data_IF_397765108411
#
_entry.id   IF_397765108411
#
_cell.length_a   1.000
_cell.length_b   1.000
_cell.length_c   1.000
_cell.angle_alpha   90.00
_cell.angle_beta   90.00
_cell.angle_gamma   90.00
#
_symmetry.space_group_name_H-M   'P 1'
#
loop_
_entity.id
_entity.type
_entity.pdbx_description
1 polymer ?
#
# COMPACT_ATOMS: atom_id res chain seq x y z
N UNK A 1 -40.65 0.95 -55.20
CA UNK A 1 -41.59 1.65 -53.95
C UNK A 1 -41.23 0.55 -52.88
N UNK A 2 -40.13 0.77 -52.02
CA UNK A 2 -39.28 2.06 -51.59
C UNK A 2 -40.06 1.98 -50.02
N UNK A 3 -39.04 1.27 -49.08
CA UNK A 3 -39.41 1.71 -47.42
C UNK A 3 -38.85 0.60 -46.60
N UNK A 4 -37.74 1.22 -46.11
CA UNK A 4 -36.58 1.03 -45.29
C UNK A 4 -36.90 0.45 -43.93
N UNK A 5 -36.25 -0.71 -43.16
CA UNK A 5 -36.74 -0.87 -41.78
C UNK A 5 -35.57 -1.29 -41.39
N UNK A 6 -35.24 0.14 -40.27
CA UNK A 6 -33.74 0.10 -39.94
C UNK A 6 -33.24 -0.91 -38.92
N UNK A 7 -31.79 -1.51 -39.47
CA UNK A 7 -31.14 -2.66 -38.90
C UNK A 7 -30.18 -1.76 -37.68
N UNK A 8 -30.30 -2.75 -36.62
CA UNK A 8 -29.21 -2.01 -35.59
C UNK A 8 -29.24 -0.99 -35.13
N UNK A 9 -29.78 -0.39 -33.72
CA UNK A 9 -29.25 0.29 -33.22
C UNK A 9 -29.30 -0.48 -31.19
N UNK A 10 -27.84 -1.18 -30.46
CA UNK A 10 -27.68 -1.40 -29.87
C UNK A 10 -27.50 -0.75 -28.66
N UNK A 11 -28.20 0.25 -28.25
CA UNK A 11 -27.92 1.31 -27.02
C UNK A 11 -28.79 0.92 -26.27
N UNK A 12 -28.66 -0.29 -25.19
CA UNK A 12 -28.66 0.17 -24.00
C UNK A 12 -27.56 0.78 -24.02
N UNK A 13 -27.71 2.21 -23.36
CA UNK A 13 -26.60 2.90 -22.18
C UNK A 13 -26.59 1.79 -21.22
N UNK A 14 -25.80 1.06 -21.36
CA UNK A 14 -25.69 0.09 -19.96
C UNK A 14 -24.55 1.73 -19.04
N UNK A 15 -24.82 1.99 -18.04
CA UNK A 15 -24.19 2.43 -17.25
C UNK A 15 -23.17 1.70 -16.63
N UNK A 16 -21.46 1.97 -17.15
CA UNK A 16 -20.11 1.43 -16.77
C UNK A 16 -20.10 1.28 -15.49
N UNK A 17 -20.09 -0.16 -14.92
CA UNK A 17 -19.72 -0.04 -13.76
C UNK A 17 -18.48 0.88 -13.42
N UNK A 18 -18.64 1.76 -12.33
CA UNK A 18 -17.62 2.61 -11.68
C UNK A 18 -16.28 1.83 -11.93
N UNK A 19 -15.22 2.32 -12.28
CA UNK A 19 -14.35 1.37 -12.41
C UNK A 19 -13.82 0.90 -10.96
N UNK A 20 -14.35 -0.75 -10.95
CA UNK A 20 -13.93 -1.74 -9.79
C UNK A 20 -12.93 -0.96 -8.97
N UNK A 21 -12.94 -0.70 -7.81
CA UNK A 21 -12.01 -0.17 -7.01
C UNK A 21 -11.08 -1.89 -7.21
N UNK A 22 -10.00 -1.77 -7.67
CA UNK A 22 -9.27 -2.90 -8.27
C UNK A 22 -8.73 -2.93 -6.37
N UNK A 23 -8.99 -4.17 -6.01
CA UNK A 23 -8.99 -4.27 -4.59
C UNK A 23 -7.15 -4.76 -5.36
N UNK A 24 -6.07 -4.03 -5.34
CA UNK A 24 -4.66 -4.71 -5.97
C UNK A 24 -4.54 -5.40 -4.39
N UNK A 25 -4.12 -6.60 -4.68
CA UNK A 25 -3.37 -7.32 -3.82
C UNK A 25 -1.98 -7.29 -3.56
N UNK A 26 -2.07 -6.38 -2.24
CA UNK A 26 -1.10 -5.87 -1.65
C UNK A 26 0.26 -6.94 -1.81
N UNK A 27 1.12 -6.74 -2.26
CA UNK A 27 2.31 -7.80 -1.92
C UNK A 27 2.54 -8.20 -0.79
N UNK A 28 2.15 -9.65 -0.20
CA UNK A 28 2.13 -10.28 0.62
C UNK A 28 3.77 -9.95 1.44
N UNK A 29 4.33 -9.39 1.32
CA UNK A 29 5.85 -9.18 1.38
C UNK A 29 6.03 -7.88 1.77
N UNK A 30 6.34 -6.99 2.65
CA UNK A 30 6.79 -5.65 2.73
C UNK A 30 7.99 -5.40 1.87
N UNK A 31 8.96 -6.35 1.56
CA UNK A 31 10.49 -6.56 0.88
C UNK A 31 9.95 -5.96 -0.45
N UNK A 32 8.41 -6.10 -1.25
CA UNK A 32 8.23 -5.96 -2.07
C UNK A 32 7.58 -4.49 -2.41
N UNK A 33 7.03 -3.84 -1.44
CA UNK A 33 6.22 -2.51 -1.14
C UNK A 33 6.46 -1.56 -1.97
N UNK A 34 6.15 -0.95 -3.63
CA UNK A 34 6.22 0.56 -3.66
C UNK A 34 6.17 1.39 -2.41
N UNK A 35 6.47 2.90 -2.66
CA UNK A 35 5.90 4.19 -2.05
C UNK A 35 4.99 4.02 -1.67
N UNK A 36 4.18 3.77 -2.88
CA UNK A 36 2.27 3.79 -2.79
C UNK A 36 1.88 3.16 -2.22
N UNK A 37 2.60 1.95 -1.73
CA UNK A 37 1.84 0.48 -1.27
C UNK A 37 2.21 0.68 0.07
N UNK A 38 3.15 1.54 0.99
CA UNK A 38 3.74 2.05 1.86
C UNK A 38 2.56 3.36 2.56
N UNK A 39 2.21 4.06 1.20
CA UNK A 39 1.13 5.09 1.95
C UNK A 39 0.01 4.82 2.15
N UNK A 40 -0.14 3.68 0.85
CA UNK A 40 -1.71 2.76 0.97
C UNK A 40 -1.89 2.14 2.38
N UNK A 41 -0.90 1.42 2.51
CA UNK A 41 -1.18 0.69 4.20
C UNK A 41 -1.08 1.83 5.49
N UNK A 42 -0.19 2.74 5.55
CA UNK A 42 -0.42 3.70 6.52
C UNK A 42 -1.61 4.18 6.57
N UNK A 43 -2.54 5.10 5.28
CA UNK A 43 -3.98 5.36 5.30
C UNK A 43 -4.80 4.52 5.21
N UNK A 44 -4.90 2.81 5.52
CA UNK A 44 -5.71 2.06 5.13
C UNK A 44 -5.67 2.21 7.18
N UNK A 45 -4.68 2.02 7.45
CA UNK A 45 -4.04 1.95 9.07
C UNK A 45 -4.42 3.05 10.15
N UNK A 46 -5.34 4.04 9.28
CA UNK A 46 -5.71 5.20 10.34
C UNK A 46 -4.84 6.55 10.29
N UNK A 47 -3.46 6.49 9.68
CA UNK A 47 -2.46 7.45 9.86
C UNK A 47 -2.38 7.96 8.43
N UNK A 48 -3.75 8.51 7.48
CA UNK A 48 -3.11 9.10 6.01
C UNK A 48 -2.42 10.23 5.94
N UNK A 49 -2.93 11.42 7.17
CA UNK A 49 -1.93 12.43 7.41
C UNK A 49 -0.53 12.68 7.34
N UNK A 50 -0.12 11.29 7.84
CA UNK A 50 1.19 10.93 8.21
C UNK A 50 1.98 10.18 7.04
N UNK A 51 0.88 8.99 6.07
CA UNK A 51 1.44 8.29 5.06
C UNK A 51 2.00 9.74 4.24
N UNK A 52 1.50 10.83 3.62
CA UNK A 52 2.52 11.85 2.73
C UNK A 52 3.72 11.73 3.09
N UNK A 53 3.86 11.94 4.43
CA UNK A 53 5.73 12.32 4.96
C UNK A 53 6.36 10.91 4.63
N UNK A 54 5.46 9.16 4.73
CA UNK A 54 6.74 8.51 3.92
C UNK A 54 6.71 8.79 2.56
N UNK A 55 5.56 8.91 1.60
CA UNK A 55 5.77 9.74 0.07
C UNK A 55 6.48 10.64 -0.27
N UNK A 56 6.83 11.91 0.89
CA UNK A 56 7.59 13.09 0.66
C UNK A 56 9.15 12.10 0.43
N UNK A 57 9.44 11.56 1.68
CA UNK A 57 10.80 10.89 1.76
C UNK A 57 10.97 9.65 1.17
N UNK A 58 10.40 9.56 -0.05
CA UNK A 58 10.36 8.40 -0.98
C UNK A 58 10.46 7.06 -0.35
N UNK A 59 9.82 6.96 0.68
CA UNK A 59 9.61 5.51 1.29
C UNK A 59 9.18 4.23 0.34
N UNK A 60 10.29 3.60 0.48
CA UNK A 60 9.71 2.14 -0.14
C UNK A 60 9.82 0.90 0.63
N UNK A 61 9.32 -0.09 0.69
CA UNK A 61 9.28 -1.55 2.05
C UNK A 61 10.58 -1.75 2.08
N UNK A 62 11.50 -1.78 1.25
CA UNK A 62 13.26 -2.33 1.88
C UNK A 62 13.27 -0.92 2.72
N UNK A 63 13.14 0.30 2.38
CA UNK A 63 13.33 0.74 3.27
C UNK A 63 12.98 1.63 4.71
N UNK A 64 11.62 1.06 4.59
CA UNK A 64 10.64 1.10 5.86
C UNK A 64 10.59 -0.28 6.44
N UNK A 65 11.55 -1.17 6.05
CA UNK A 65 11.76 -2.48 7.20
C UNK A 65 13.28 -2.29 7.42
N UNK A 66 13.84 -1.26 7.52
CA UNK A 66 15.12 -0.89 7.60
C UNK A 66 15.09 0.35 8.59
N UNK A 67 14.10 1.03 8.80
CA UNK A 67 14.05 2.26 9.30
C UNK A 67 14.13 2.26 10.76
N UNK A 68 15.00 2.92 11.97
CA UNK A 68 14.97 2.76 13.20
C UNK A 68 14.22 3.20 13.90
N UNK A 69 14.00 3.37 15.15
CA UNK A 69 12.70 4.27 16.03
C UNK A 69 13.34 6.04 15.38
N UNK A 70 14.89 6.36 15.93
CA UNK A 70 15.02 7.89 15.30
C UNK A 70 14.63 8.29 14.05
N UNK A 71 14.81 7.63 13.28
CA UNK A 71 14.90 7.73 11.86
C UNK A 71 12.83 8.18 11.97
N UNK A 72 11.87 7.17 12.36
CA UNK A 72 10.72 7.33 12.22
C UNK A 72 10.26 8.47 13.02
N UNK A 73 10.67 8.41 14.46
CA UNK A 73 10.69 10.10 15.31
C UNK A 73 11.08 11.17 15.02
N UNK A 74 12.01 11.37 13.96
CA UNK A 74 12.99 12.62 13.91
C UNK A 74 13.23 12.90 12.67
N UNK A 75 13.76 11.65 11.62
CA UNK A 75 13.63 11.86 10.57
C UNK A 75 11.98 11.91 9.08
N UNK A 76 11.42 11.15 10.15
CA UNK A 76 9.94 11.64 9.32
C UNK A 76 9.16 13.12 10.23
N UNK A 77 8.93 13.85 9.91
CA UNK A 77 8.33 15.36 10.12
C UNK A 77 6.76 14.80 10.65
N UNK A 78 6.39 14.14 11.26
CA UNK A 78 5.36 13.61 11.78
C UNK A 78 5.54 14.00 13.50
N UNK A 79 4.30 14.10 14.09
CA UNK A 79 4.20 14.18 15.70
C UNK A 79 4.35 13.50 16.44
N UNK A 80 5.26 13.71 17.45
CA UNK A 80 6.08 12.39 18.27
C UNK A 80 4.80 11.39 18.53
N UNK A 81 3.63 11.50 19.13
CA UNK A 81 2.33 10.69 19.11
C UNK A 81 2.57 9.75 18.30
N UNK A 82 1.75 10.23 17.20
CA UNK A 82 1.96 9.14 15.85
C UNK A 82 2.87 8.53 15.76
N UNK A 83 3.93 9.04 15.69
CA UNK A 83 4.89 8.65 15.32
C UNK A 83 5.54 7.36 16.25
N UNK A 84 5.31 7.19 17.27
CA UNK A 84 5.53 6.26 18.43
C UNK A 84 5.04 5.30 17.73
N UNK A 85 3.47 5.62 17.88
CA UNK A 85 2.40 4.23 17.50
C UNK A 85 2.97 3.58 16.09
N UNK A 86 3.11 4.51 15.55
CA UNK A 86 3.71 3.82 13.76
C UNK A 86 5.06 2.27 13.76
N UNK A 87 5.84 3.44 14.56
CA UNK A 87 6.78 2.84 14.98
C UNK A 87 6.26 1.45 15.96
N UNK A 88 6.19 1.18 17.04
CA UNK A 88 5.85 0.33 17.61
C UNK A 88 4.78 -1.04 17.27
N UNK A 89 3.73 -0.47 16.27
CA UNK A 89 2.62 -1.24 16.11
C UNK A 89 3.06 -1.58 14.70
N UNK A 90 3.25 -0.90 13.99
CA UNK A 90 3.22 -1.27 12.19
C UNK A 90 4.70 -2.00 11.62
N UNK A 91 5.82 -0.59 12.11
CA UNK A 91 7.19 -1.08 11.50
C UNK A 91 7.57 -2.25 12.24
N UNK A 92 7.69 -2.10 13.57
CA UNK A 92 8.46 -2.97 14.08
C UNK A 92 7.75 -4.68 14.37
N UNK A 93 6.18 -4.33 13.25
CA UNK A 93 5.27 -5.58 13.48
C UNK A 93 5.87 -6.03 12.05
N UNK A 94 5.85 -5.36 11.06
CA UNK A 94 6.42 -5.69 9.98
C UNK A 94 8.26 -6.29 9.73
N UNK A 95 8.83 -5.81 10.28
CA UNK A 95 10.35 -6.21 10.42
C UNK A 95 10.10 -7.44 11.14
N UNK A 96 9.49 -8.01 12.39
CA UNK A 96 9.10 -9.12 12.84
C UNK A 96 9.07 -10.53 11.76
N UNK A 97 8.08 -9.93 10.91
CA UNK A 97 7.48 -10.94 10.29
C UNK A 97 8.35 -11.31 9.09
N UNK A 98 9.08 -10.50 8.77
CA UNK A 98 10.30 -10.50 7.27
C UNK A 98 10.93 -11.93 7.58
N UNK A 99 11.76 -11.22 9.43
CA UNK A 99 12.68 -11.87 9.32
C UNK A 99 12.30 -13.62 9.94
N UNK A 100 10.97 -13.71 10.55
CA UNK A 100 10.76 -15.46 10.25
C UNK A 100 10.46 -16.24 9.38
N UNK A 101 11.17 -15.75 8.09
CA UNK A 101 10.46 -16.30 6.69
C UNK A 101 12.58 -16.35 6.25
N UNK A 102 13.26 -16.16 7.03
CA UNK A 102 14.62 -16.31 6.51
C UNK A 102 15.21 -17.58 7.31
N UNK A 103 14.99 -17.78 8.55
CA UNK A 103 15.47 -18.64 9.74
C UNK A 103 14.64 -20.33 8.85
N UNK A 104 13.63 -20.16 8.03
CA UNK A 104 13.23 -21.87 7.69
C UNK A 104 13.73 -21.96 6.45
N UNK A 105 14.39 -21.43 5.54
CA UNK A 105 14.80 -21.69 4.36
C UNK A 105 16.67 -22.60 4.86
N UNK A 106 17.16 -22.07 5.60
CA UNK A 106 18.58 -22.03 5.64
C UNK A 106 18.78 -23.61 6.73
N UNK A 107 17.73 -24.04 7.10
CA UNK A 107 17.87 -25.49 7.82
C UNK A 107 17.68 -26.84 6.98
N UNK A 108 17.34 -26.39 5.35
CA UNK A 108 17.16 -27.41 4.68
C UNK A 108 18.09 -27.63 3.48
N UNK A 109 19.24 -26.79 3.19
CA UNK A 109 20.30 -27.13 2.53
C UNK A 109 21.73 -28.08 2.78
#
# INVERSE_FOLDING_TARGET
>A
LGGEGCGRDPDCSVPLPPPSSVKKEKPSDPVEWTVMDVVDYFTEAGFAEQASAFQEQEIDGKSLLLMQRTDVLTGLSIRLGPALKIYEYHIKVLQQSHFEEDEVDSFLG
#
